data_IF_144361045169
#
_entry.id   IF_144361045169
#
_cell.length_a   1.000
_cell.length_b   1.000
_cell.length_c   1.000
_cell.angle_alpha   90.00
_cell.angle_beta   90.00
_cell.angle_gamma   90.00
#
_symmetry.space_group_name_H-M   'P 1'
#
loop_
_entity.id
_entity.type
_entity.pdbx_description
1 polymer ?
#
# COMPACT_ATOMS: atom_id res chain seq x y z
N UNK A 1 17.70 0.83 0.42
CA UNK A 1 16.23 1.27 -0.06
C UNK A 1 15.11 -0.06 0.02
N UNK A 2 14.28 -0.13 0.47
CA UNK A 2 13.33 -0.94 0.58
C UNK A 2 11.54 -1.27 -0.20
N UNK A 3 11.52 -2.01 -1.32
CA UNK A 3 10.37 -1.71 -1.50
C UNK A 3 9.63 -2.28 -1.57
N UNK A 4 8.08 -1.89 -1.05
CA UNK A 4 7.15 -2.99 -0.64
C UNK A 4 5.58 -2.84 -1.01
N UNK A 5 4.94 -3.71 -1.30
CA UNK A 5 3.91 -3.37 -2.24
C UNK A 5 2.61 -3.86 -1.38
N UNK A 6 1.64 -3.31 -1.40
CA UNK A 6 0.37 -3.59 -0.61
C UNK A 6 -0.76 -4.33 -0.76
N UNK A 7 -0.78 -5.12 -0.04
CA UNK A 7 -1.81 -6.37 -0.28
C UNK A 7 -2.66 -6.40 0.80
N UNK A 8 -4.09 -5.71 0.92
CA UNK A 8 -5.19 -6.46 1.56
C UNK A 8 -6.49 -5.61 0.54
N UNK A 9 -7.42 -6.52 1.59
CA UNK A 9 -9.04 -6.97 1.01
C UNK A 9 -9.60 -5.42 1.05
N UNK A 10 -9.19 -4.55 1.98
CA UNK A 10 -9.59 -3.17 2.49
C UNK A 10 -8.88 -2.13 2.20
N UNK A 11 -9.54 -1.02 1.51
CA UNK A 11 -8.95 -0.10 1.13
C UNK A 11 -8.26 0.65 2.03
N UNK A 12 -9.06 1.00 3.58
CA UNK A 12 -8.76 1.85 4.26
C UNK A 12 -7.71 1.45 4.96
N UNK A 13 -7.32 0.17 5.17
CA UNK A 13 -6.08 -0.76 5.55
C UNK A 13 -4.84 -0.43 4.92
N UNK A 14 -5.03 -0.35 3.45
CA UNK A 14 -3.84 0.08 2.61
C UNK A 14 -3.50 1.98 2.27
N UNK A 15 -4.95 2.91 2.86
CA UNK A 15 -4.38 4.21 2.75
C UNK A 15 -3.46 4.09 3.67
N UNK A 16 -4.74 3.69 5.22
CA UNK A 16 -3.49 3.92 6.39
C UNK A 16 -2.12 3.51 6.98
N UNK A 17 -1.98 1.71 6.24
CA UNK A 17 -0.57 2.17 6.35
C UNK A 17 0.62 2.80 5.35
N UNK A 18 -0.32 3.13 3.75
CA UNK A 18 0.68 3.82 3.17
C UNK A 18 0.95 5.01 3.86
N UNK A 19 -0.19 5.71 4.70
CA UNK A 19 0.27 7.16 4.99
C UNK A 19 1.64 7.14 6.51
N UNK A 20 1.27 5.60 7.16
CA UNK A 20 2.18 5.07 8.59
C UNK A 20 3.99 5.07 7.76
N UNK A 21 3.67 4.46 6.63
CA UNK A 21 5.21 4.31 6.07
C UNK A 21 5.90 5.79 5.24
N UNK A 22 4.85 6.77 4.70
CA UNK A 22 5.42 7.94 4.12
C UNK A 22 6.42 8.75 4.83
N UNK A 23 6.56 8.00 6.37
CA UNK A 23 7.82 8.76 7.11
C UNK A 23 8.64 7.65 7.65
N UNK A 24 8.95 6.96 6.99
CA UNK A 24 9.43 5.54 7.49
C UNK A 24 11.16 5.72 6.39
N UNK A 25 11.56 6.35 6.75
CA UNK A 25 13.16 6.36 6.05
C UNK A 25 13.36 5.38 5.12
N UNK A 26 14.17 4.86 3.77
CA UNK A 26 14.14 3.73 3.49
C UNK A 26 13.41 2.81 3.05
N UNK A 27 11.94 3.12 3.19
CA UNK A 27 10.79 2.11 2.87
C UNK A 27 9.89 3.08 1.58
N UNK A 28 10.13 2.42 0.52
CA UNK A 28 9.17 2.80 -0.23
C UNK A 28 8.10 2.02 -1.22
N UNK A 29 6.61 2.49 -1.07
CA UNK A 29 5.62 1.88 -1.53
C UNK A 29 5.38 1.78 -2.84
N UNK A 30 5.78 0.49 -3.71
CA UNK A 30 6.01 1.01 -5.17
C UNK A 30 4.45 0.75 -5.84
N UNK A 31 3.45 0.23 -4.67
CA UNK A 31 2.04 0.15 -5.73
C UNK A 31 0.96 -0.66 -4.37
N UNK A 32 -0.05 -1.10 -4.99
CA UNK A 32 -0.97 -1.37 -4.24
C UNK A 32 -1.75 -2.14 -4.99
N UNK A 33 -2.62 -3.45 -4.09
CA UNK A 33 -3.53 -4.10 -4.62
C UNK A 33 -4.87 -3.49 -4.90
N UNK A 34 -5.40 -3.72 -6.18
CA UNK A 34 -6.88 -2.83 -6.79
C UNK A 34 -7.61 -4.28 -6.26
N UNK A 35 -8.65 -3.63 -6.02
CA UNK A 35 -10.07 -5.11 -6.09
C UNK A 35 -10.70 -4.97 -8.26
N UNK A 36 -10.39 -6.33 -8.48
CA UNK A 36 -11.14 -6.57 -9.56
C UNK A 36 -12.52 -6.27 -9.84
N UNK A 37 -12.70 -5.08 -10.53
CA UNK A 37 -14.28 -4.92 -10.91
C UNK A 37 -14.26 -6.17 -11.42
N UNK A 38 -15.41 -6.39 -10.95
CA UNK A 38 -16.35 -8.09 -11.81
C UNK A 38 -16.78 -7.02 -13.31
N UNK A 39 -17.16 -7.19 -14.51
CA UNK A 39 -17.99 -6.76 -15.25
C UNK A 39 -19.46 -7.34 -14.97
#
# INVERSE_FOLDING_TARGET
MINVFLVDDHELVRTGIRRLLEDVRGIKVVGEATVVKKP
#
